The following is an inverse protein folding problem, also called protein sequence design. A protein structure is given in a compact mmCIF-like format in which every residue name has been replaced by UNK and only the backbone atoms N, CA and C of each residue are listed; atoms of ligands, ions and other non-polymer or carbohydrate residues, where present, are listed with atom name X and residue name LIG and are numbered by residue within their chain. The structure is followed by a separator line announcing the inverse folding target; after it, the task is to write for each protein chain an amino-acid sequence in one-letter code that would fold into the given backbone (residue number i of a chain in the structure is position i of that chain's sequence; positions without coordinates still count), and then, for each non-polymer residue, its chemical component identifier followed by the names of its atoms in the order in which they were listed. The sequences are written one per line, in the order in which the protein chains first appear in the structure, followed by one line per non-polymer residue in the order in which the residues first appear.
data_IF_347994890758
#
_entry.id   IF_347994890758
#
_cell.length_a   1.000
_cell.length_b   1.000
_cell.length_c   1.000
_cell.angle_alpha   90.00
_cell.angle_beta   90.00
_cell.angle_gamma   90.00
#
_symmetry.space_group_name_H-M   'P 1'
#
loop_
_entity.id
_entity.type
_entity.pdbx_description
1 polymer ?
#
# COMPACT_ATOMS: atom_id res chain seq x y z
N UNK A 1 -1.51 16.54 25.02
CA UNK A 1 -1.41 15.21 25.85
C UNK A 1 -0.52 14.29 25.79
N UNK A 2 0.67 14.47 25.27
CA UNK A 2 1.84 13.71 24.43
C UNK A 2 2.40 13.00 26.05
N UNK A 3 2.44 11.99 26.25
CA UNK A 3 2.61 10.86 26.48
C UNK A 3 4.08 9.71 25.91
N UNK A 4 3.95 9.41 25.02
CA UNK A 4 4.91 8.36 24.30
C UNK A 4 6.05 10.07 23.34
N UNK A 5 7.15 9.28 22.66
CA UNK A 5 8.24 10.17 22.43
C UNK A 5 7.46 9.67 20.78
N UNK A 6 7.49 10.51 19.94
CA UNK A 6 6.92 10.16 18.47
C UNK A 6 7.77 9.61 17.87
N UNK A 7 6.63 8.81 17.13
CA UNK A 7 6.88 7.39 16.05
C UNK A 7 7.34 8.43 14.38
N UNK A 8 8.38 7.86 13.81
CA UNK A 8 8.44 7.98 12.61
C UNK A 8 8.72 7.08 11.85
N UNK A 9 7.79 6.77 10.84
CA UNK A 9 8.32 5.44 9.95
C UNK A 9 8.60 5.58 8.53
N UNK A 10 9.90 5.60 8.22
CA UNK A 10 10.63 5.40 6.79
C UNK A 10 11.00 3.89 6.35
N UNK A 11 11.18 3.91 5.35
CA UNK A 11 11.27 2.67 4.00
C UNK A 11 12.85 2.86 3.76
N UNK A 12 13.05 1.77 3.05
CA UNK A 12 14.55 1.84 1.82
C UNK A 12 13.97 2.36 0.50
N UNK A 13 12.51 2.40 0.24
CA UNK A 13 12.26 2.74 -1.25
C UNK A 13 10.75 2.85 -1.23
N UNK A 14 10.34 3.16 -2.02
CA UNK A 14 9.09 3.51 -2.44
C UNK A 14 8.56 1.84 -2.44
N UNK A 15 7.17 1.58 -2.46
CA UNK A 15 6.64 0.32 -2.61
C UNK A 15 7.20 -1.23 -1.69
N UNK A 16 7.73 -0.85 -0.64
CA UNK A 16 8.33 -1.57 0.49
C UNK A 16 7.18 -2.17 1.45
N UNK A 17 5.76 -1.52 1.57
CA UNK A 17 5.02 -1.63 2.37
C UNK A 17 4.76 -1.06 3.45
N UNK A 18 5.85 0.53 3.33
CA UNK A 18 5.80 1.68 4.33
C UNK A 18 4.48 1.71 5.05
N UNK A 19 2.92 2.17 4.26
CA UNK A 19 1.55 2.80 4.47
C UNK A 19 1.34 1.49 5.45
N UNK A 20 1.56 0.38 4.28
CA UNK A 20 0.96 -0.92 4.88
C UNK A 20 1.50 -1.21 6.10
N UNK A 21 2.48 -1.02 6.70
CA UNK A 21 3.12 -1.37 8.09
C UNK A 21 2.89 0.06 9.54
N UNK A 22 3.17 1.40 8.41
CA UNK A 22 2.46 2.61 9.18
C UNK A 22 0.71 2.32 10.07
N UNK A 23 -0.16 1.55 9.13
CA UNK A 23 -1.62 1.69 9.11
C UNK A 23 -1.74 0.52 10.40
N UNK A 24 -0.60 -1.01 10.06
CA UNK A 24 -0.90 -1.87 11.05
C UNK A 24 -0.30 -1.37 12.28
N UNK A 25 0.66 -0.68 12.27
CA UNK A 25 1.34 -0.07 13.58
C UNK A 25 0.37 0.47 14.60
N UNK A 26 -0.37 1.88 13.83
CA UNK A 26 -0.73 3.00 14.19
C UNK A 26 -2.20 2.27 14.89
N UNK A 27 -2.83 0.93 13.84
CA UNK A 27 -4.32 0.62 14.50
C UNK A 27 -4.31 -0.63 15.86
N UNK A 28 -2.73 -1.93 15.86
CA UNK A 28 -2.35 -1.78 16.78
C UNK A 28 -1.97 -1.53 18.19
N UNK A 29 -1.50 -0.01 17.97
CA UNK A 29 -1.61 0.69 19.01
C UNK A 29 -2.25 1.13 20.10
N UNK A 30 -3.39 1.81 19.38
CA UNK A 30 -4.66 1.98 19.65
C UNK A 30 -5.44 0.87 20.21
N UNK A 31 -5.56 -0.33 19.50
CA UNK A 31 -6.04 -1.20 20.35
C UNK A 31 -5.72 -1.79 21.47
N UNK A 32 -4.03 -1.47 21.97
CA UNK A 32 -3.60 -0.75 23.16
C UNK A 32 -3.85 0.09 24.12
N UNK A 33 -4.81 0.92 23.61
CA UNK A 33 -5.51 1.76 24.39
C UNK A 33 -4.57 3.32 24.23
N UNK A 34 -3.59 3.42 23.03
CA UNK A 34 -2.81 4.41 22.67
C UNK A 34 -3.72 5.32 21.82
N UNK A 35 -4.10 6.84 22.56
CA UNK A 35 -4.72 7.77 21.62
C UNK A 35 -3.15 8.14 20.42
N UNK A 36 -3.35 7.55 19.68
CA UNK A 36 -2.59 7.62 18.66
C UNK A 36 -3.20 8.78 17.38
N UNK A 37 -2.28 10.02 17.30
CA UNK A 37 -2.40 11.06 15.60
C UNK A 37 -1.62 10.52 14.72
N UNK A 38 -2.31 11.11 13.73
CA UNK A 38 -1.22 10.62 12.29
C UNK A 38 -0.88 11.97 11.52
N UNK A 39 0.36 12.29 10.71
CA UNK A 39 0.48 13.07 9.56
C UNK A 39 1.41 12.60 8.44
N UNK A 40 1.53 12.92 7.54
CA UNK A 40 2.07 12.18 6.41
C UNK A 40 3.37 14.31 6.00
N UNK A 41 4.09 14.65 6.48
CA UNK A 41 4.79 15.55 6.88
C UNK A 41 4.70 16.49 5.24
N UNK A 42 5.28 15.44 4.42
CA UNK A 42 5.79 15.76 3.18
C UNK A 42 5.14 14.72 2.19
N UNK A 43 4.18 15.21 1.37
CA UNK A 43 3.38 14.42 0.58
C UNK A 43 4.01 14.89 -0.63
N UNK A 44 3.52 13.34 -1.65
CA UNK A 44 3.72 13.79 -3.35
C UNK A 44 2.42 13.44 -4.26
N UNK A 45 1.70 12.82 -3.33
CA UNK A 45 0.19 11.95 -4.11
C UNK A 45 -0.91 12.62 -3.16
N UNK A 46 -1.33 13.55 -4.12
CA UNK A 46 -2.62 14.23 -3.36
C UNK A 46 -3.89 14.04 -4.18
N UNK A 47 -4.70 14.68 -3.64
CA UNK A 47 -6.20 15.07 -3.79
C UNK A 47 -6.54 16.55 -3.44
N UNK A 48 -6.97 17.87 -4.20
CA UNK A 48 -7.67 18.79 -3.79
C UNK A 48 -9.25 18.37 -3.08
N UNK A 49 -9.03 18.68 -2.26
CA UNK A 49 -9.94 18.99 -1.17
C UNK A 49 -10.73 20.76 -0.96
N UNK A 50 -11.52 20.75 -2.17
CA UNK A 50 -11.79 22.68 -1.45
C UNK A 50 -10.24 23.59 -1.94
N UNK A 51 -10.14 23.94 -1.09
CA UNK A 51 -8.56 25.12 -2.11
C UNK A 51 -7.35 24.33 -1.11
N UNK A 52 -7.40 23.23 0.13
CA UNK A 52 -6.69 22.29 0.22
C UNK A 52 -5.90 21.37 -0.15
N UNK A 53 -4.91 20.90 -0.17
CA UNK A 53 -4.46 19.48 -0.99
C UNK A 53 -4.16 18.21 0.28
N UNK A 54 -4.35 17.54 0.00
CA UNK A 54 -4.35 16.41 1.34
C UNK A 54 -3.21 15.34 0.66
N UNK A 55 -2.64 14.78 0.93
CA UNK A 55 -1.92 13.27 0.84
C UNK A 55 -3.10 12.01 0.96
N UNK A 56 -2.97 11.21 0.04
CA UNK A 56 -4.11 10.32 -0.37
C UNK A 56 -3.95 9.23 0.82
N UNK A 57 -2.33 9.25 1.23
CA UNK A 57 -2.51 8.06 2.34
C UNK A 57 -3.28 9.10 3.41
N UNK A 58 -3.02 10.21 4.12
CA UNK A 58 -3.98 10.75 4.81
C UNK A 58 -5.26 10.51 4.86
N UNK A 59 -6.12 10.16 4.29
CA UNK A 59 -7.58 10.13 3.63
C UNK A 59 -7.84 8.66 4.18
N UNK A 60 -6.73 7.41 3.72
CA UNK A 60 -6.98 6.24 4.48
C UNK A 60 -6.76 6.01 6.20
N UNK A 61 -6.27 7.08 6.61
CA UNK A 61 -5.87 7.34 7.70
C UNK A 61 -6.85 7.66 8.88
N UNK A 62 -7.57 8.93 8.26
CA UNK A 62 -8.89 9.52 8.40
C UNK A 62 -10.00 8.28 8.72
N UNK A 63 -10.00 7.74 7.77
CA UNK A 63 -10.81 6.64 7.86
C UNK A 63 -10.87 5.75 8.58
N UNK A 64 -9.55 5.44 9.18
CA UNK A 64 -9.19 4.12 9.78
C UNK A 64 -9.19 4.68 11.25
N UNK A 65 -8.48 5.75 11.69
CA UNK A 65 -8.14 5.85 13.21
C UNK A 65 -8.96 7.02 13.83
N UNK A 66 -10.11 7.37 12.71
CA UNK A 66 -11.00 8.19 13.19
C UNK A 66 -10.90 9.55 13.39
N UNK A 67 -10.27 10.23 12.35
CA UNK A 67 -9.98 11.78 13.03
C UNK A 67 -10.72 12.97 11.33
N UNK A 68 -10.71 13.91 11.95
CA UNK A 68 -11.32 14.87 11.11
C UNK A 68 -9.91 15.52 10.44
N UNK A 69 -10.15 15.60 8.51
CA UNK A 69 -8.78 15.33 8.03
C UNK A 69 -8.52 17.35 7.99
N UNK A 70 -7.22 17.71 8.83
CA UNK A 70 -7.12 19.10 9.01
C UNK A 70 -5.27 19.05 7.54
N UNK A 71 -5.45 19.60 6.41
CA UNK A 71 -4.83 19.47 5.69
C UNK A 71 -3.33 20.02 6.62
N UNK A 72 -3.29 21.30 6.93
CA UNK A 72 -2.25 22.05 8.15
C UNK A 72 -1.52 20.93 8.57
N UNK A 73 -2.55 20.13 9.60
CA UNK A 73 -1.75 19.46 10.62
C UNK A 73 -1.29 17.83 9.75
N UNK A 74 -2.31 17.11 9.10
CA UNK A 74 -1.80 15.79 8.34
C UNK A 74 -1.42 15.95 7.26
N UNK A 75 -0.91 16.87 6.57
CA UNK A 75 -0.35 16.92 5.19
C UNK A 75 0.31 18.57 5.11
N UNK A 76 1.39 18.64 5.77
CA UNK A 76 1.63 20.32 6.44
C UNK A 76 2.23 20.58 4.70
N UNK A 77 2.96 19.79 4.26
CA UNK A 77 3.96 20.30 2.95
C UNK A 77 3.39 19.19 2.07
N UNK A 78 3.03 19.54 0.55
CA UNK A 78 2.67 18.75 -0.41
C UNK A 78 3.58 19.50 -1.38
N UNK A 79 4.08 18.64 -2.01
CA UNK A 79 5.47 18.98 -3.21
C UNK A 79 4.74 18.25 -4.51
N UNK A 80 4.20 19.07 -5.05
CA UNK A 80 3.34 19.03 -6.33
C UNK A 80 3.83 19.24 -7.73
N UNK A 81 3.39 19.08 -8.54
CA UNK A 81 4.24 19.29 -10.26
C UNK A 81 4.92 20.65 -10.16
N UNK A 82 6.47 20.58 -10.13
CA UNK A 82 6.78 22.32 -10.45
C UNK A 82 7.16 22.82 -9.40
N UNK A 83 7.05 21.67 -7.84
CA UNK A 83 7.32 21.91 -6.64
C UNK A 83 8.88 22.05 -6.55
N UNK A 84 9.45 21.46 -6.74
CA UNK A 84 11.04 21.23 -6.43
C UNK A 84 11.57 22.76 -6.97
N UNK A 85 11.56 23.02 -8.46
CA UNK A 85 11.82 24.44 -9.54
C UNK A 85 11.73 25.60 -8.62
N UNK A 86 10.28 25.97 -8.60
CA UNK A 86 10.11 26.92 -7.61
C UNK A 86 10.72 27.29 -6.32
N UNK A 87 11.15 25.87 -5.80
CA UNK A 87 11.89 26.21 -4.39
C UNK A 87 13.08 26.15 -5.01
N UNK A 88 13.74 26.02 -5.98
CA UNK A 88 15.20 26.11 -6.14
C UNK A 88 15.23 27.50 -7.03
N UNK A 89 14.41 27.94 -7.45
CA UNK A 89 14.45 29.55 -8.01
C UNK A 89 14.27 30.89 -6.76
N UNK A 90 13.43 30.42 -5.93
CA UNK A 90 13.14 31.13 -4.69
C UNK A 90 12.79 30.21 -3.30
N UNK A 91 13.90 29.54 -2.26
CA UNK A 91 13.96 29.11 -1.18
C UNK A 91 12.96 29.83 -0.36
N UNK A 92 13.33 31.36 0.05
CA UNK A 92 13.04 32.08 0.83
C UNK A 92 11.41 32.47 0.70
N UNK A 93 10.70 31.84 -0.36
CA UNK A 93 9.46 32.28 -0.42
C UNK A 93 8.61 30.46 0.15
N UNK A 94 9.27 29.61 0.49
CA UNK A 94 8.35 28.89 1.30
C UNK A 94 8.82 28.52 2.84
N UNK A 95 7.41 28.38 3.09
CA UNK A 95 7.71 28.45 5.24
C UNK A 95 7.79 27.01 5.39
N UNK A 96 8.23 25.90 4.75
CA UNK A 96 7.72 24.40 4.84
C UNK A 96 8.32 23.76 6.12
N UNK A 97 9.41 24.20 6.60
CA UNK A 97 9.56 24.24 8.11
C UNK A 97 8.41 24.62 9.05
N UNK A 98 8.23 25.44 9.56
CA UNK A 98 7.50 26.23 10.45
C UNK A 98 6.07 25.32 10.23
N UNK A 99 5.74 25.36 9.04
CA UNK A 99 4.06 24.69 8.60
C UNK A 99 4.51 23.26 9.37
N UNK A 100 5.42 22.26 9.42
CA UNK A 100 6.22 20.87 10.09
C UNK A 100 6.19 20.87 11.46
N UNK A 101 6.34 22.31 12.34
CA UNK A 101 6.26 22.27 13.41
C UNK A 101 5.27 22.77 14.05
N UNK A 102 4.37 23.69 13.37
CA UNK A 102 3.05 23.76 13.85
C UNK A 102 2.05 23.01 13.67
N UNK A 103 2.08 21.71 12.93
CA UNK A 103 1.31 20.63 12.59
C UNK A 103 1.93 19.30 13.72
N UNK A 104 3.22 19.48 14.18
CA UNK A 104 3.98 18.77 15.33
C UNK A 104 3.23 19.01 16.28
N UNK A 105 3.45 20.51 16.91
CA UNK A 105 2.75 21.24 18.12
C UNK A 105 1.22 20.61 18.45
N UNK A 106 0.49 20.95 17.36
CA UNK A 106 -0.87 20.66 17.19
C UNK A 106 -1.15 18.91 17.65
N UNK A 107 -0.16 18.27 16.86
CA UNK A 107 -0.41 16.70 17.14
C UNK A 107 0.02 16.20 18.57
N UNK A 108 1.03 16.83 18.95
CA UNK A 108 1.75 16.75 20.65
C UNK A 108 1.08 16.81 21.42
N UNK A 109 0.21 18.27 21.51
CA UNK A 109 -1.28 18.14 22.12
C UNK A 109 -2.49 18.01 22.20
N UNK A 110 -2.61 17.15 20.81
CA UNK A 110 -3.93 16.28 21.16
C UNK A 110 -3.97 15.06 21.24
N UNK A 111 -2.75 14.57 20.62
CA UNK A 111 -2.48 13.00 20.90
C UNK A 111 -1.72 12.48 21.61
N UNK A 112 -1.63 11.08 22.22
CA UNK A 112 -0.72 10.36 23.38
C UNK A 112 0.56 10.34 22.67
N UNK A 113 0.71 9.95 21.56
CA UNK A 113 1.35 9.20 20.36
C UNK A 113 1.36 9.80 18.98
N UNK A 114 2.08 10.85 18.44
CA UNK A 114 2.33 11.00 16.79
C UNK A 114 2.80 10.34 16.55
N UNK A 115 2.33 9.88 15.40
CA UNK A 115 2.58 9.10 14.22
C UNK A 115 3.17 9.32 12.87
N UNK A 116 4.61 10.04 12.51
CA UNK A 116 4.76 10.34 10.92
C UNK A 116 4.85 9.18 10.38
N UNK A 117 4.73 9.48 8.72
CA UNK A 117 4.96 8.69 8.20
C UNK A 117 5.73 9.63 6.73
N UNK A 118 7.15 8.94 6.62
CA UNK A 118 7.50 9.60 5.62
C UNK A 118 6.93 9.38 4.01
N UNK A 119 7.80 9.80 3.36
CA UNK A 119 7.88 9.67 1.91
C UNK A 119 8.93 9.30 0.95
N UNK A 120 8.57 7.86 0.24
CA UNK A 120 9.58 7.49 -0.67
C UNK A 120 10.90 6.40 0.22
N UNK A 121 12.30 6.92 -0.07
CA UNK A 121 12.82 6.45 0.80
C UNK A 121 13.88 7.83 1.41
N UNK A 122 14.90 7.62 2.24
CA UNK A 122 14.80 8.32 3.22
C UNK A 122 15.97 9.83 2.56
N UNK A 123 16.27 10.18 1.09
CA UNK A 123 16.79 11.44 1.14
C UNK A 123 15.34 11.90 0.39
N UNK A 124 13.88 11.23 -0.34
CA UNK A 124 12.91 12.08 -0.78
C UNK A 124 12.36 12.95 -0.16
N UNK A 125 12.68 14.77 -0.51
CA UNK A 125 12.37 16.14 -0.28
C UNK A 125 13.60 16.65 0.13
N UNK A 126 14.92 16.28 0.11
CA UNK A 126 16.42 16.72 0.00
C UNK A 126 16.42 17.94 -0.63
N UNK A 127 15.59 17.78 -1.70
CA UNK A 127 15.82 19.04 -2.84
C UNK A 127 14.84 20.36 -2.27
N UNK A 128 14.20 20.15 -1.03
CA UNK A 128 13.39 21.09 -0.47
C UNK A 128 13.81 21.19 0.93
N UNK A 129 14.80 20.70 1.27
CA UNK A 129 15.89 20.47 3.06
C UNK A 129 14.93 19.53 3.56
N UNK A 130 13.65 18.72 3.17
CA UNK A 130 13.06 17.90 3.95
C UNK A 130 13.05 16.82 3.68
N UNK A 131 14.41 15.99 3.76
CA UNK A 131 14.89 14.60 4.05
C UNK A 131 13.92 13.75 5.08
N UNK A 132 13.69 12.70 4.71
CA UNK A 132 13.25 12.11 6.05
C UNK A 132 13.77 12.17 7.03
N UNK A 133 14.92 11.90 6.85
CA UNK A 133 15.52 12.20 8.15
C UNK A 133 15.69 13.86 8.71
N UNK A 134 15.94 14.46 8.36
CA UNK A 134 15.85 16.14 8.53
C UNK A 134 14.15 16.04 9.26
N UNK A 135 13.05 15.42 8.55
CA UNK A 135 11.82 15.62 8.92
C UNK A 135 11.89 15.14 10.37
N UNK A 136 12.38 13.80 10.61
CA UNK A 136 12.09 12.74 11.85
C UNK A 136 12.95 13.95 13.17
N UNK A 137 14.11 14.35 12.52
CA UNK A 137 14.94 15.41 13.37
C UNK A 137 14.06 16.33 14.42
N UNK A 138 12.98 17.38 13.26
CA UNK A 138 12.12 18.02 13.12
C UNK A 138 11.17 18.34 14.40
N UNK A 139 10.54 16.75 13.89
CA UNK A 139 9.32 16.01 14.55
C UNK A 139 9.90 15.35 16.12
N UNK A 140 11.17 15.18 16.07
CA UNK A 140 11.81 14.77 17.76
C UNK A 140 10.83 13.28 17.50
N UNK A 141 11.48 12.60 16.58
CA UNK A 141 10.84 11.37 16.60
C UNK A 141 11.94 10.40 16.37
N UNK A 142 11.26 8.79 17.03
CA UNK A 142 12.02 7.40 17.26
C UNK A 142 11.88 7.05 15.84
N UNK A 143 12.79 6.65 14.78
CA UNK A 143 12.63 6.16 13.70
C UNK A 143 12.51 4.29 13.80
N UNK A 144 11.27 3.77 13.43
CA UNK A 144 10.86 2.72 12.58
C UNK A 144 11.55 2.62 11.20
N UNK A 145 12.21 1.67 10.91
CA UNK A 145 13.06 1.73 9.55
C UNK A 145 12.15 0.22 8.56
N UNK A 146 11.29 0.40 7.79
CA UNK A 146 10.90 -0.70 6.90
C UNK A 146 11.82 -0.82 5.98
N UNK A 147 12.03 -2.01 5.51
CA UNK A 147 13.12 -2.75 4.77
C UNK A 147 12.41 -3.81 4.04
N UNK A 148 13.00 -4.34 2.70
CA UNK A 148 12.56 -5.56 2.28
C UNK A 148 12.97 -6.29 2.04
N UNK A 149 12.16 -7.47 1.87
CA UNK A 149 12.83 -8.87 2.46
C UNK A 149 14.06 -9.37 1.83
N UNK A 150 15.16 -9.98 2.16
CA UNK A 150 16.59 -10.37 1.74
C UNK A 150 17.26 -10.24 2.89
N UNK A 151 18.51 -11.11 2.50
CA UNK A 151 19.77 -10.46 3.82
C UNK A 151 20.89 -9.41 3.44
N UNK A 152 21.76 -10.26 2.22
CA UNK A 152 22.77 -9.25 1.68
C UNK A 152 21.99 -7.77 1.12
N UNK A 153 21.40 -8.15 0.16
CA UNK A 153 20.77 -6.96 -0.83
C UNK A 153 19.90 -5.81 0.61
N UNK A 154 19.15 -6.26 1.25
CA UNK A 154 18.86 -5.88 2.40
C UNK A 154 19.59 -4.80 3.85
N UNK A 155 20.80 -5.73 3.90
CA UNK A 155 21.87 -5.15 4.49
C UNK A 155 22.45 -3.80 3.69
N UNK A 156 22.82 -3.91 2.54
CA UNK A 156 23.48 -3.25 1.85
C UNK A 156 22.71 -1.78 1.92
N UNK A 157 21.63 -1.66 1.68
CA UNK A 157 20.53 -1.02 1.51
C UNK A 157 20.02 -0.50 2.61
N UNK A 158 19.85 -0.93 4.15
CA UNK A 158 19.77 -0.60 5.10
C UNK A 158 21.39 0.31 5.43
N UNK A 159 22.52 0.02 5.14
CA UNK A 159 23.23 0.52 5.50
C UNK A 159 23.41 2.06 5.12
N UNK A 160 23.44 2.26 3.58
CA UNK A 160 23.07 3.36 2.87
C UNK A 160 21.88 4.20 3.64
N UNK A 161 20.68 3.48 3.64
CA UNK A 161 19.80 4.42 4.28
C UNK A 161 19.92 5.24 5.39
N UNK A 162 20.30 4.41 6.52
CA UNK A 162 20.09 4.24 7.82
C UNK A 162 21.52 5.44 8.05
N UNK A 163 22.69 5.60 7.14
CA UNK A 163 23.69 6.91 6.90
C UNK A 163 22.97 8.55 7.06
N UNK A 164 21.87 8.85 6.63
CA UNK A 164 21.10 9.82 6.41
C UNK A 164 21.20 10.02 8.25
N UNK A 165 20.00 9.43 8.62
CA UNK A 165 19.72 9.85 9.84
C UNK A 165 20.64 9.42 11.19
N UNK A 166 21.57 8.67 10.79
CA UNK A 166 23.04 9.19 11.36
C UNK A 166 23.29 9.99 11.50
N UNK A 167 23.56 11.04 10.57
CA UNK A 167 24.22 12.44 10.10
C UNK A 167 23.35 13.28 10.70
N UNK A 168 22.06 12.86 11.12
CA UNK A 168 20.66 13.79 11.87
C UNK A 168 20.70 13.57 13.09
N UNK A 169 21.36 12.59 13.51
CA UNK A 169 21.49 12.54 15.26
C UNK A 169 20.26 11.35 15.16
N UNK A 170 19.85 10.85 14.55
CA UNK A 170 17.96 10.83 14.72
C UNK A 170 17.89 9.26 15.37
N UNK A 171 17.26 9.08 16.56
CA UNK A 171 17.16 7.52 16.90
C UNK A 171 17.04 6.56 16.49
N UNK A 172 17.43 5.25 15.65
CA UNK A 172 16.33 4.20 15.26
C UNK A 172 16.53 3.50 16.10
N UNK A 173 14.66 3.15 16.30
CA UNK A 173 13.86 2.58 17.21
C UNK A 173 13.96 0.88 17.10
N UNK A 174 14.29 0.57 15.78
CA UNK A 174 14.38 -0.53 14.62
C UNK A 174 14.05 -0.93 13.75
N UNK A 175 14.01 -2.25 13.34
CA UNK A 175 13.79 -2.35 11.90
C UNK A 175 12.60 -3.29 11.50
N UNK A 176 11.84 -3.26 10.66
CA UNK A 176 10.89 -4.25 10.24
C UNK A 176 11.35 -4.56 9.01
N UNK A 177 10.85 -6.10 8.42
CA UNK A 177 11.34 -6.29 7.46
C UNK A 177 10.56 -6.99 6.65
N UNK A 178 9.86 -6.40 5.97
CA UNK A 178 8.38 -6.76 4.98
C UNK A 178 9.12 -7.90 4.07
N UNK A 179 7.71 -8.34 3.36
CA UNK A 179 7.90 -8.95 2.06
C UNK A 179 8.83 -10.16 1.73
N UNK A 180 9.53 -11.13 2.85
CA UNK A 180 9.82 -12.12 3.42
C UNK A 180 9.42 -13.15 2.20
N UNK A 181 10.03 -13.55 1.46
CA UNK A 181 9.58 -15.28 0.99
C UNK A 181 9.16 -16.17 2.38
N UNK A 182 8.09 -16.85 2.16
CA UNK A 182 8.36 -17.90 3.11
C UNK A 182 9.11 -18.70 3.89
N UNK A 183 9.63 -19.13 2.41
CA UNK A 183 10.83 -20.05 2.51
C UNK A 183 12.34 -19.39 3.25
N UNK A 184 12.32 -17.85 3.23
CA UNK A 184 13.54 -17.21 4.31
C UNK A 184 13.60 -16.62 5.55
N UNK A 185 12.13 -17.28 5.77
CA UNK A 185 11.93 -16.14 7.46
C UNK A 185 12.71 -16.43 8.48
N UNK A 186 12.71 -17.66 8.72
CA UNK A 186 14.02 -18.04 9.34
C UNK A 186 15.51 -17.97 9.04
N UNK A 187 15.40 -17.88 8.10
CA UNK A 187 16.93 -17.33 7.68
C UNK A 187 16.97 -15.54 7.81
N UNK A 188 16.14 -14.85 7.59
CA UNK A 188 16.29 -13.59 8.01
C UNK A 188 15.97 -13.49 9.53
N UNK A 189 15.61 -14.12 10.14
CA UNK A 189 15.67 -13.68 11.56
C UNK A 189 16.65 -14.39 12.64
N UNK A 190 17.58 -14.89 11.66
CA UNK A 190 18.99 -15.55 12.13
C UNK A 190 19.94 -14.93 12.06
N UNK A 191 19.82 -14.23 10.51
CA UNK A 191 21.23 -13.68 10.28
C UNK A 191 21.26 -11.92 10.31
N UNK A 192 20.18 -11.51 9.86
CA UNK A 192 19.15 -10.30 9.65
C UNK A 192 20.15 -9.70 11.38
N UNK A 193 19.62 -9.95 12.71
CA UNK A 193 19.83 -9.78 13.94
C UNK A 193 21.90 -9.19 14.20
N UNK A 194 22.48 -10.37 13.68
CA UNK A 194 23.68 -10.60 13.83
C UNK A 194 24.36 -9.20 13.14
N UNK A 195 23.92 -8.60 12.10
CA UNK A 195 24.45 -7.11 11.76
C UNK A 195 24.03 -6.25 12.44
N UNK A 196 22.38 -6.32 12.83
CA UNK A 196 21.79 -5.00 13.15
C UNK A 196 22.17 -4.96 14.68
N UNK A 197 22.58 -5.68 15.98
CA UNK A 197 22.67 -5.63 17.28
C UNK A 197 23.79 -4.91 17.31
N UNK A 198 25.09 -5.43 16.73
CA UNK A 198 26.20 -4.37 17.12
C UNK A 198 26.32 -2.85 16.56
N UNK A 199 25.10 -2.91 16.16
CA UNK A 199 25.14 -0.91 15.58
C UNK A 199 24.16 -0.52 16.69
N UNK A 200 23.32 -1.41 17.48
CA UNK A 200 22.02 -1.07 19.05
C UNK A 200 21.18 -1.11 18.29
N UNK A 201 20.65 -1.78 16.51
CA UNK A 201 19.08 -1.34 16.16
C UNK A 201 18.66 -2.89 16.35
N UNK A 202 17.79 -2.68 16.83
CA UNK A 202 16.83 -4.08 17.20
C UNK A 202 16.15 -4.53 15.86
N UNK A 203 15.98 -5.54 15.40
CA UNK A 203 14.70 -6.53 14.38
C UNK A 203 13.31 -6.52 15.60
N UNK A 204 12.42 -5.84 14.53
CA UNK A 204 11.06 -5.74 15.36
C UNK A 204 10.21 -6.42 15.17
N UNK A 205 10.75 -7.23 14.02
CA UNK A 205 9.47 -8.14 13.10
C UNK A 205 9.67 -8.16 11.52
N UNK A 206 9.29 -9.44 11.55
CA UNK A 206 9.27 -10.09 10.08
C UNK A 206 8.37 -10.76 9.24
N UNK A 207 8.07 -9.57 8.09
CA UNK A 207 6.02 -10.14 7.69
C UNK A 207 6.53 -10.88 6.77
N UNK A 208 6.10 -11.55 6.55
CA UNK A 208 6.00 -12.60 5.14
C UNK A 208 5.24 -11.86 4.07
N UNK A 209 5.78 -12.15 2.87
CA UNK A 209 5.32 -11.84 1.44
C UNK A 209 3.70 -12.29 1.21
N UNK A 210 3.41 -11.11 1.08
CA UNK A 210 1.22 -12.21 1.53
C UNK A 210 0.84 -11.48 -0.29
N UNK A 211 0.57 -12.59 -1.26
CA UNK A 211 -0.59 -12.08 -2.24
C UNK A 211 -1.43 -11.09 -2.18
N UNK A 212 -2.12 -11.46 -1.03
CA UNK A 212 -3.20 -10.59 -1.44
C UNK A 212 -3.38 -9.13 -1.32
N UNK A 213 -2.34 -8.94 -0.44
CA UNK A 213 -2.10 -7.33 -0.81
C UNK A 213 -1.75 -6.79 -2.21
N UNK A 214 -1.04 -7.59 -2.97
CA UNK A 214 -0.68 -6.98 -4.36
C UNK A 214 -2.36 -7.62 -5.23
N UNK A 215 -3.51 -7.89 -4.76
CA UNK A 215 -4.44 -7.79 -5.67
C UNK A 215 -5.29 -6.81 -5.72
N UNK A 216 -5.17 -6.43 -7.30
CA UNK A 216 -5.81 -5.11 -7.41
C UNK A 216 -7.44 -5.45 -7.53
N UNK A 217 -8.10 -4.26 -7.71
CA UNK A 217 -9.37 -4.51 -7.76
C UNK A 217 -10.13 -4.34 -9.32
N UNK A 218 -10.88 -4.72 -9.76
CA UNK A 218 -11.88 -4.70 -11.06
C UNK A 218 -11.88 -3.51 -11.36
N UNK A 219 -11.79 -1.85 -11.37
CA UNK A 219 -11.95 -0.67 -11.14
C UNK A 219 -10.32 -0.27 -11.27
N UNK A 220 -9.54 -0.75 -10.50
CA UNK A 220 -7.92 -0.47 -10.91
C UNK A 220 -7.58 -1.00 -12.17
N UNK A 221 -7.94 -2.22 -12.50
CA UNK A 221 -7.88 -3.02 -13.98
C UNK A 221 -8.12 -2.44 -14.88
N UNK A 222 -9.72 -1.95 -14.98
CA UNK A 222 -10.64 -1.18 -15.86
C UNK A 222 -9.77 -0.01 -16.67
N UNK A 223 -9.49 0.85 -15.88
CA UNK A 223 -9.02 1.79 -15.87
C UNK A 223 -7.43 2.00 -16.29
N UNK A 224 -6.37 0.70 -15.98
CA UNK A 224 -5.32 0.69 -16.47
C UNK A 224 -4.97 -0.23 -17.71
N UNK A 225 -6.47 -0.70 -18.48
CA UNK A 225 -6.42 -1.15 -19.73
C UNK A 225 -7.56 -0.05 -20.43
N UNK A 226 -7.72 1.29 -20.14
CA UNK A 226 -8.65 2.37 -20.88
C UNK A 226 -10.35 1.20 -21.02
N UNK A 227 -10.42 0.45 -20.01
CA UNK A 227 -11.61 -0.37 -20.43
C UNK A 227 -12.97 0.30 -20.26
N UNK A 228 -14.43 0.13 -21.13
CA UNK A 228 -15.00 0.63 -20.98
C UNK A 228 -16.44 -0.41 -20.03
N UNK A 229 -16.71 -0.23 -18.80
CA UNK A 229 -17.77 -1.23 -18.18
C UNK A 229 -19.19 -1.65 -19.18
N UNK A 230 -19.18 -2.69 -19.70
CA UNK A 230 -20.72 -2.75 -19.81
C UNK A 230 -21.19 -3.59 -19.28
N UNK A 231 -21.04 -4.11 -17.95
CA UNK A 231 -22.47 -4.76 -17.41
C UNK A 231 -21.79 -4.57 -15.60
N UNK A 232 -22.59 -4.50 -15.13
CA UNK A 232 -22.44 -4.58 -13.35
C UNK A 232 -21.10 -3.90 -12.40
N UNK A 233 -21.46 -2.60 -13.14
CA UNK A 233 -20.83 -1.56 -12.71
C UNK A 233 -20.52 -1.45 -11.17
N UNK A 234 -21.60 -2.11 -10.32
CA UNK A 234 -21.64 -1.81 -8.50
C UNK A 234 -20.81 -3.02 -8.28
N UNK A 235 -20.03 -3.44 -9.22
CA UNK A 235 -19.21 -4.79 -8.42
C UNK A 235 -17.47 -4.55 -8.98
N UNK A 236 -17.25 -3.57 -9.45
CA UNK A 236 -16.07 -2.89 -9.91
C UNK A 236 -14.91 -2.96 -8.65
N UNK A 237 -15.66 -3.08 -7.62
CA UNK A 237 -14.58 -3.42 -5.79
C UNK A 237 -14.46 -4.62 -5.77
N UNK A 238 -14.70 -5.61 -7.03
CA UNK A 238 -14.27 -6.74 -6.49
C UNK A 238 -12.40 -6.83 -6.72
N UNK A 239 -11.46 -7.93 -5.79
CA UNK A 239 -10.67 -8.27 -6.05
C UNK A 239 -10.29 -9.07 -6.93
N UNK A 240 -9.14 -9.36 -8.19
CA UNK A 240 -8.29 -10.04 -8.49
C UNK A 240 -7.15 -10.80 -7.98
N UNK A 241 -7.38 -11.99 -7.59
CA UNK A 241 -5.83 -13.14 -7.12
C UNK A 241 -5.45 -13.64 -8.32
N UNK A 242 -6.17 -13.94 -9.85
CA UNK A 242 -4.96 -14.55 -10.67
C UNK A 242 -6.16 -13.94 -12.11
N UNK A 243 -4.92 -14.22 -13.30
CA UNK A 243 -5.74 -14.10 -14.57
C UNK A 243 -5.56 -15.47 -15.50
N UNK A 244 -7.33 -15.79 -16.01
CA UNK A 244 -7.05 -16.55 -16.82
C UNK A 244 -7.06 -15.77 -18.63
N UNK A 245 -6.49 -16.25 -18.89
CA UNK A 245 -6.47 -15.74 -20.65
C UNK A 245 -6.66 -16.70 -21.67
N UNK A 246 -7.44 -16.12 -22.34
CA UNK A 246 -7.88 -16.83 -23.64
C UNK A 246 -9.24 -17.87 -23.48
N UNK A 247 -9.89 -19.22 -24.09
CA UNK A 247 -10.70 -20.06 -24.02
C UNK A 247 -10.00 -20.68 -23.74
N UNK A 248 -8.86 -20.87 -23.54
CA UNK A 248 -8.60 -22.74 -22.82
C UNK A 248 -8.29 -22.28 -21.36
N UNK A 249 -9.12 -23.02 -20.99
CA UNK A 249 -8.93 -22.55 -19.45
C UNK A 249 -8.67 -23.91 -19.04
N UNK A 250 -7.40 -23.75 -17.46
CA UNK A 250 -6.46 -24.37 -17.10
C UNK A 250 -8.05 -24.79 -15.65
N UNK A 251 -8.47 -26.28 -15.79
CA UNK A 251 -9.13 -26.54 -14.61
C UNK A 251 -8.10 -26.25 -13.01
N UNK A 252 -7.29 -26.32 -13.05
CA UNK A 252 -6.63 -26.76 -12.63
C UNK A 252 -6.67 -25.27 -11.04
N UNK A 253 -6.51 -24.14 -11.81
CA UNK A 253 -6.50 -22.41 -11.49
C UNK A 253 -7.84 -22.70 -11.10
N UNK A 254 -9.19 -22.77 -12.01
CA UNK A 254 -10.27 -22.99 -10.97
C UNK A 254 -10.54 -23.13 -9.79
N UNK A 255 -9.94 -24.72 -9.92
CA UNK A 255 -10.49 -25.43 -8.63
C UNK A 255 -9.48 -24.99 -7.67
N UNK A 256 -8.20 -24.80 -7.54
CA UNK A 256 -7.72 -24.25 -6.64
C UNK A 256 -7.65 -22.68 -5.94
N UNK A 257 -8.55 -21.53 -6.87
CA UNK A 257 -8.96 -20.19 -6.85
C UNK A 257 -10.09 -19.49 -7.06
N UNK A 258 -10.89 -18.96 -6.19
CA UNK A 258 -11.78 -18.12 -6.54
C UNK A 258 -10.92 -16.51 -7.05
N UNK A 259 -11.87 -15.91 -7.80
CA UNK A 259 -11.53 -14.20 -7.67
C UNK A 259 -10.83 -14.25 -8.99
N UNK A 260 -11.11 -14.87 -9.93
CA UNK A 260 -10.35 -15.07 -11.13
C UNK A 260 -10.46 -14.02 -12.43
N UNK A 261 -10.01 -13.21 -12.85
CA UNK A 261 -9.93 -12.65 -14.08
C UNK A 261 -10.00 -13.41 -15.25
N UNK A 262 -11.43 -13.16 -16.04
CA UNK A 262 -10.75 -14.07 -17.60
C UNK A 262 -10.91 -12.57 -18.32
N UNK A 263 -9.62 -12.77 -19.17
CA UNK A 263 -9.59 -11.76 -20.59
C UNK A 263 -9.40 -12.56 -21.64
N UNK A 264 -10.29 -12.27 -22.08
CA UNK A 264 -10.60 -12.52 -23.81
C UNK A 264 -11.43 -11.96 -24.92
N UNK A 265 -11.08 -12.55 -26.11
CA UNK A 265 -11.57 -11.96 -27.01
C UNK A 265 -13.36 -11.92 -27.58
N UNK A 266 -13.81 -10.87 -28.02
CA UNK A 266 -15.37 -11.27 -28.09
C UNK A 266 -15.39 -11.99 -28.99
N UNK A 267 -14.91 -12.69 -29.78
CA UNK A 267 -15.57 -14.29 -30.50
C UNK A 267 -15.38 -15.16 -29.90
N UNK A 268 -14.38 -15.23 -28.48
CA UNK A 268 -14.26 -16.07 -27.80
C UNK A 268 -15.21 -16.39 -26.49
N UNK A 269 -16.07 -15.54 -26.22
CA UNK A 269 -16.07 -14.90 -24.72
C UNK A 269 -17.29 -16.22 -24.85
N UNK A 270 -18.40 -16.54 -25.78
CA UNK A 270 -19.19 -17.28 -25.29
C UNK A 270 -18.42 -19.04 -25.02
N UNK A 271 -17.53 -19.33 -25.54
CA UNK A 271 -16.73 -20.46 -25.25
C UNK A 271 -16.11 -20.48 -23.93
N UNK A 272 -15.37 -19.41 -23.74
CA UNK A 272 -15.04 -19.51 -22.56
C UNK A 272 -15.95 -19.19 -20.95
N UNK A 273 -16.87 -18.51 -21.53
CA UNK A 273 -18.16 -18.64 -20.30
C UNK A 273 -18.44 -19.96 -20.04
N UNK A 274 -19.12 -21.27 -21.03
CA UNK A 274 -19.61 -21.91 -21.26
C UNK A 274 -18.82 -23.09 -20.34
N UNK A 275 -17.26 -22.80 -20.60
CA UNK A 275 -16.38 -23.79 -19.92
C UNK A 275 -16.02 -23.57 -18.29
N UNK A 276 -16.32 -22.63 -17.89
CA UNK A 276 -16.36 -21.73 -16.54
C UNK A 276 -17.27 -22.63 -15.91
N UNK A 277 -18.60 -22.19 -16.35
CA UNK A 277 -19.81 -23.04 -16.41
C UNK A 277 -19.75 -24.43 -15.59
N UNK A 278 -19.10 -25.12 -17.31
CA UNK A 278 -19.58 -26.73 -16.90
C UNK A 278 -17.96 -26.61 -15.55
N UNK A 279 -16.98 -26.58 -15.60
CA UNK A 279 -15.91 -26.72 -14.49
C UNK A 279 -16.41 -26.37 -13.24
N UNK A 280 -17.01 -25.15 -13.01
CA UNK A 280 -18.06 -24.91 -11.69
C UNK A 280 -18.94 -25.79 -11.09
N UNK A 281 -19.74 -26.62 -12.29
CA UNK A 281 -21.02 -26.92 -12.05
C UNK A 281 -20.44 -28.76 -11.47
N UNK A 282 -19.14 -29.05 -12.32
CA UNK A 282 -18.49 -30.34 -12.01
C UNK A 282 -17.82 -30.15 -10.47
N UNK A 283 -17.32 -28.91 -10.21
CA UNK A 283 -16.62 -28.50 -8.91
C UNK A 283 -17.74 -28.06 -7.70
N UNK A 284 -19.02 -28.38 -8.20
CA UNK A 284 -20.21 -27.67 -7.15
C UNK A 284 -20.04 -26.32 -6.82
N UNK A 285 -19.42 -25.65 -6.84
CA UNK A 285 -19.13 -24.08 -6.66
C UNK A 285 -20.00 -23.29 -6.43
N UNK A 286 -20.52 -22.58 -5.18
CA UNK A 286 -21.73 -21.82 -4.82
C UNK A 286 -21.94 -20.67 -5.88
N UNK A 287 -20.82 -20.31 -6.14
CA UNK A 287 -20.78 -19.22 -6.78
C UNK A 287 -20.03 -19.41 -8.60
N UNK A 288 -19.76 -18.18 -9.18
CA UNK A 288 -18.95 -17.88 -10.09
C UNK A 288 -17.29 -17.93 -9.29
N UNK A 289 -16.75 -18.59 -9.80
CA UNK A 289 -14.99 -17.91 -9.70
C UNK A 289 -14.21 -16.59 -10.59
N UNK A 290 -15.55 -16.56 -11.25
CA UNK A 290 -15.17 -14.71 -11.76
C UNK A 290 -15.26 -13.61 -10.87
N UNK A 291 -14.19 -12.96 -10.46
CA UNK A 291 -14.73 -11.73 -10.08
C UNK A 291 -14.58 -10.86 -11.09
N UNK A 292 -14.42 -10.82 -12.68
CA UNK A 292 -14.48 -9.83 -13.46
C UNK A 292 -14.12 -10.49 -14.90
N UNK A 293 -14.82 -10.23 -15.99
CA UNK A 293 -14.36 -10.42 -17.49
C UNK A 293 -14.01 -9.09 -18.17
N UNK A 294 -12.82 -9.16 -19.29
CA UNK A 294 -12.33 -8.43 -19.91
C UNK A 294 -12.79 -8.93 -21.39
N UNK A 295 -13.28 -8.27 -22.33
CA UNK A 295 -13.14 -8.76 -23.64
C UNK A 295 -12.23 -7.74 -24.70
N UNK A 296 -11.57 -8.38 -24.99
CA UNK A 296 -11.04 -7.68 -26.16
C UNK A 296 -11.53 -7.41 -27.91
N UNK A 297 -11.35 -6.58 -28.54
CA UNK A 297 -11.06 -6.35 -29.85
C UNK A 297 -12.21 -6.22 -29.70
N UNK A 298 -12.96 -6.19 -31.48
CA UNK A 298 -14.14 -6.19 -31.13
C UNK A 298 -14.91 -7.11 -32.17
N UNK A 299 -16.38 -7.35 -32.28
CA UNK A 299 -17.02 -8.28 -32.55
C UNK A 299 -18.35 -8.37 -31.28
N UNK A 300 -19.45 -9.14 -31.87
CA UNK A 300 -20.92 -8.99 -31.24
C UNK A 300 -20.32 -10.34 -29.80
N UNK A 301 -20.83 -9.87 -28.74
CA UNK A 301 -20.93 -10.57 -27.32
C UNK A 301 -21.74 -11.55 -27.45
N UNK A 302 -21.36 -12.57 -26.84
CA UNK A 302 -22.24 -13.78 -26.76
C UNK A 302 -23.54 -13.65 -26.30
N UNK A 303 -25.44 -13.73 -26.40
CA UNK A 303 -26.31 -13.04 -26.02
C UNK A 303 -25.91 -14.73 -24.05
N UNK A 304 -25.73 -15.68 -24.32
CA UNK A 304 -25.77 -16.95 -23.04
C UNK A 304 -24.48 -16.35 -22.34
N UNK A 305 -23.48 -15.79 -22.87
CA UNK A 305 -22.33 -15.28 -22.04
C UNK A 305 -22.90 -14.21 -20.96
N UNK A 306 -23.44 -13.25 -21.66
CA UNK A 306 -24.20 -12.11 -21.14
C UNK A 306 -25.11 -12.51 -19.88
N UNK A 307 -26.00 -13.62 -20.10
CA UNK A 307 -27.14 -13.97 -19.59
C UNK A 307 -26.10 -14.28 -17.72
N UNK A 308 -25.42 -14.89 -18.20
CA UNK A 308 -24.35 -15.79 -17.07
C UNK A 308 -23.73 -14.53 -16.56
N UNK A 309 -22.93 -13.68 -16.88
CA UNK A 309 -22.09 -12.89 -16.36
C UNK A 309 -23.32 -11.81 -15.17
N UNK A 310 -23.93 -11.16 -16.13
CA UNK A 310 -25.63 -10.67 -15.12
C UNK A 310 -26.10 -11.77 -14.33
N UNK A 311 -26.33 -12.47 -14.24
CA UNK A 311 -26.96 -13.45 -13.64
C UNK A 311 -26.12 -13.92 -11.84
N UNK A 312 -24.68 -13.70 -12.88
CA UNK A 312 -23.61 -14.36 -11.56
C UNK A 312 -22.99 -13.05 -10.86
N UNK A 313 -23.50 -11.56 -11.38
CA UNK A 313 -23.11 -10.25 -11.06
C UNK A 313 -21.54 -10.35 -11.39
N UNK A 314 -20.63 -10.78 -12.05
CA UNK A 314 -19.72 -10.30 -12.66
C UNK A 314 -19.29 -9.05 -13.30
N UNK A 315 -18.92 -8.04 -13.35
CA UNK A 315 -18.41 -7.00 -14.23
C UNK A 315 -17.85 -7.49 -15.31
N UNK A 316 -18.50 -6.72 -16.34
CA UNK A 316 -18.03 -6.76 -17.82
C UNK A 316 -17.35 -5.69 -18.72
N UNK A 317 -16.23 -6.14 -18.73
CA UNK A 317 -15.37 -5.04 -19.48
C UNK A 317 -14.98 -4.88 -20.78
N UNK A 318 -15.24 -4.12 -21.68
CA UNK A 318 -14.40 -3.45 -22.86
C UNK A 318 -13.53 -2.84 -23.71
N UNK A 319 -12.25 -3.43 -23.71
CA UNK A 319 -11.50 -3.01 -24.50
C UNK A 319 -11.15 -2.69 -25.93
N UNK A 320 -10.16 -2.14 -26.39
CA UNK A 320 -9.27 -2.32 -28.27
C UNK A 320 -7.95 -2.70 -27.87
N UNK A 321 -8.01 -3.12 -26.88
CA UNK A 321 -6.28 -4.03 -26.26
C UNK A 321 -6.34 -5.49 -26.87
N UNK A 322 -5.48 -5.97 -27.51
CA UNK A 322 -5.70 -7.33 -27.67
C UNK A 322 -5.07 -8.10 -26.09
N UNK A 323 -5.34 -9.40 -26.33
CA UNK A 323 -5.37 -10.20 -25.07
C UNK A 323 -4.47 -10.37 -24.54
N UNK A 324 -2.92 -10.49 -24.81
CA UNK A 324 -1.56 -10.48 -24.76
C UNK A 324 -1.55 -8.95 -23.99
N UNK A 325 -1.59 -8.09 -24.82
CA UNK A 325 -1.29 -6.65 -24.46
C UNK A 325 -2.19 -6.09 -23.29
N UNK A 326 -3.35 -6.40 -23.16
CA UNK A 326 -4.07 -6.48 -21.65
C UNK A 326 -3.21 -7.10 -20.78
N UNK A 327 -3.46 -8.34 -20.58
CA UNK A 327 -2.15 -9.01 -19.85
C UNK A 327 -1.17 -8.47 -18.97
N UNK A 328 -0.16 -8.11 -20.47
CA UNK A 328 0.80 -7.20 -19.85
C UNK A 328 0.26 -6.01 -19.33
N UNK A 329 -0.58 -5.68 -19.35
CA UNK A 329 -1.11 -4.08 -18.66
C UNK A 329 -1.21 -4.74 -17.35
N UNK A 330 -1.76 -5.83 -16.98
CA UNK A 330 -2.73 -5.72 -15.90
C UNK A 330 -1.49 -6.25 -14.86
N UNK A 331 -0.48 -7.15 -15.25
CA UNK A 331 0.46 -7.20 -14.67
C UNK A 331 1.58 -6.36 -14.31
N UNK A 332 1.45 -5.26 -14.67
CA UNK A 332 1.79 -4.38 -14.19
C UNK A 332 1.81 -3.13 -13.18
N UNK A 333 0.22 -3.46 -13.13
CA UNK A 333 -0.52 -2.44 -11.79
C UNK A 333 0.41 -2.67 -10.77
N UNK A 334 0.89 -1.72 -9.95
CA UNK A 334 1.41 -1.60 -8.62
C UNK A 334 -0.35 -1.20 -8.11
N UNK A 335 -0.52 -2.03 -7.23
CA UNK A 335 -1.42 -1.64 -6.27
C UNK A 335 -1.22 -1.58 -4.31
N UNK A 336 -2.07 -0.07 -4.00
CA UNK A 336 -1.70 0.57 -2.97
C UNK A 336 -2.73 -0.08 -2.02
N UNK A 337 -2.91 -0.15 -0.82
CA UNK A 337 -4.05 0.01 -0.24
C UNK A 337 -4.43 0.96 0.13
N UNK A 338 -5.65 1.22 0.26
CA UNK A 338 -6.75 2.23 0.42
C UNK A 338 -8.01 1.66 0.52
N UNK A 339 -8.85 2.80 1.19
CA UNK A 339 -9.98 2.20 1.48
C UNK A 339 -10.81 1.66 1.05
N UNK A 340 -10.79 1.26 -0.20
CA UNK A 340 -11.82 0.21 -1.25
C UNK A 340 -11.00 -0.75 -0.99
N UNK A 341 -10.36 -1.29 -0.18
CA UNK A 341 -9.88 -2.63 -0.44
C UNK A 341 -9.73 -2.95 1.71
N UNK A 342 -10.99 -3.02 2.16
CA UNK A 342 -10.97 -3.49 3.72
C UNK A 342 -10.60 -4.41 3.97
N UNK A 343 -10.07 -5.59 3.28
CA UNK A 343 -9.67 -7.05 3.30
C UNK A 343 -7.88 -6.65 3.83
N UNK A 344 -7.51 -5.67 2.55
CA UNK A 344 -5.93 -5.24 2.91
C UNK A 344 -5.54 -4.42 4.19
N UNK A 345 -6.72 -3.35 4.33
CA UNK A 345 -6.38 -3.37 5.91
C UNK A 345 -6.50 -4.16 7.05
N UNK A 346 -7.16 -5.38 6.76
CA UNK A 346 -7.30 -6.28 7.45
C UNK A 346 -6.07 -6.79 7.93
N UNK A 347 -5.80 -7.37 6.84
CA UNK A 347 -4.31 -8.05 6.70
C UNK A 347 -3.29 -7.42 7.29
N UNK A 348 -3.28 -6.33 7.02
CA UNK A 348 -2.03 -5.08 7.10
C UNK A 348 -1.93 -5.33 8.79
N UNK A 349 -2.99 -5.32 9.48
CA UNK A 349 -3.36 -5.28 10.73
C UNK A 349 -2.80 -6.42 11.44
N UNK A 350 -3.47 -7.98 10.84
CA UNK A 350 -3.11 -9.23 11.38
C UNK A 350 -1.32 -9.06 11.12
N UNK A 351 -0.78 -9.22 10.26
CA UNK A 351 0.42 -9.14 9.65
C UNK A 351 1.42 -8.67 10.78
N UNK A 352 1.46 -7.27 10.97
CA UNK A 352 1.75 -6.80 12.32
C UNK A 352 1.32 -7.06 13.44
N UNK A 353 0.61 -7.38 13.69
CA UNK A 353 -0.11 -7.90 15.05
C UNK A 353 0.64 -10.14 15.36
N UNK A 354 0.78 -10.62 14.53
CA UNK A 354 1.02 -11.67 14.28
C UNK A 354 2.70 -11.74 14.24
N UNK A 355 3.44 -10.49 13.72
CA UNK A 355 5.33 -10.62 13.14
C UNK A 355 5.77 -9.44 14.13
N UNK A 356 5.11 -8.26 14.71
CA UNK A 356 5.92 -7.76 15.01
C UNK A 356 5.73 -7.28 16.82
N UNK A 357 7.05 -7.29 17.14
CA UNK A 357 7.05 -7.06 18.78
C UNK A 357 6.34 -5.53 19.19
N UNK A 358 5.33 -5.29 19.76
CA UNK A 358 4.68 -4.02 19.99
C UNK A 358 5.12 -3.62 21.23
N UNK A 359 4.99 -4.70 22.07
CA UNK A 359 5.29 -4.20 23.13
C UNK A 359 6.68 -3.85 23.67
N UNK A 360 7.50 -4.09 22.97
CA UNK A 360 9.06 -3.49 22.98
C UNK A 360 8.98 -2.24 22.47
N UNK A 361 8.05 -2.07 21.16
CA UNK A 361 7.78 -0.47 20.90
C UNK A 361 7.30 0.50 21.72
N UNK A 362 6.04 -0.15 22.47
CA UNK A 362 5.60 0.64 23.61
C UNK A 362 6.65 1.01 24.79
N UNK A 363 7.21 0.64 25.03
CA UNK A 363 8.08 0.27 26.25
C UNK A 363 9.16 1.46 25.74
N UNK A 364 9.72 1.63 24.59
CA UNK A 364 10.97 1.70 24.04
C UNK A 364 10.57 3.48 23.66
N UNK A 365 9.24 3.50 23.65
CA UNK A 365 8.45 5.19 22.96
C UNK A 365 8.48 5.83 24.30
N UNK A 366 8.04 5.17 25.94
CA UNK A 366 8.05 5.86 27.29
C UNK A 366 9.61 6.37 27.48
#
# INVERSE_FOLDING_TARGET
MKKYQSLYVAASRQHVGKTTSTLGLAYCLMRQGIDVGYSKPVGQSFVDLSELRVDKDTILFADLIRFDINPKIHSPVILGKGATTRYLDDPDAFSFNERILEARETLEDNYELPIYEGTGHPGVGSVVELSNATVAKMVNAKVIFIAEGGIGSTIDMLNMCLGLFREQNVEILGVIVNKVRPDKIEKVKEYLPRYLKPKGIPLLGVLPYDKSLAYPVIKTVSKTVNGMVLENEDCLDNKVADILAGSVLDRSKIEERSDLLLVVSSPKLGEAIQKVKQISDELKLPKSPLSGVIVTGKGELDPTAISYIQEQRVPLIHTDLDTYGCVLKISRIEVKINRNTPWKVKRAIELIEENVNLQFIINSLK
#
